data_IF_346107947198
#
_entry.id   IF_346107947198
#
_cell.length_a   1.000
_cell.length_b   1.000
_cell.length_c   1.000
_cell.angle_alpha   90.00
_cell.angle_beta   90.00
_cell.angle_gamma   90.00
#
_symmetry.space_group_name_H-M   'P 1'
#
loop_
_entity.id
_entity.type
_entity.pdbx_description
1 polymer ?
#
# COMPACT_ATOMS: atom_id res chain seq x y z
N UNK A 1 -8.28 -11.04 -15.79
CA UNK A 1 -8.96 -10.35 -15.58
C UNK A 1 -9.55 -10.81 -13.99
N UNK A 2 -9.61 -9.71 -13.31
CA UNK A 2 -10.57 -9.62 -12.03
C UNK A 2 -12.07 -9.72 -12.39
N UNK A 3 -12.83 -10.71 -11.68
CA UNK A 3 -14.08 -10.51 -11.61
C UNK A 3 -14.72 -10.85 -10.44
N UNK A 4 -15.40 -9.58 -10.36
CA UNK A 4 -15.98 -9.30 -8.76
C UNK A 4 -17.73 -10.01 -8.61
N UNK A 5 -18.09 -10.62 -8.61
CA UNK A 5 -19.40 -10.98 -8.09
C UNK A 5 -20.12 -10.09 -6.55
N UNK A 6 -20.81 -9.14 -6.99
CA UNK A 6 -21.55 -8.18 -6.41
C UNK A 6 -22.70 -7.68 -7.40
N UNK A 7 -23.69 -6.50 -6.16
CA UNK A 7 -24.58 -5.68 -7.04
C UNK A 7 -24.31 -4.81 -7.68
N UNK A 8 -24.35 -4.34 -8.97
CA UNK A 8 -23.67 -3.14 -9.43
C UNK A 8 -24.10 -1.61 -9.01
N UNK A 9 -25.34 -1.76 -8.56
CA UNK A 9 -25.76 -0.37 -7.57
C UNK A 9 -24.85 0.00 -6.41
N UNK A 10 -25.07 -0.99 -5.72
CA UNK A 10 -23.71 -1.16 -4.39
C UNK A 10 -21.73 -0.69 -4.84
N UNK A 11 -21.99 -1.62 -6.12
CA UNK A 11 -19.80 -1.56 -6.44
C UNK A 11 -20.41 0.20 -6.93
N UNK A 12 -21.40 0.66 -7.92
CA UNK A 12 -21.71 1.93 -8.14
C UNK A 12 -20.84 3.15 -6.56
N UNK A 13 -22.03 2.91 -5.65
CA UNK A 13 -21.95 3.98 -4.66
C UNK A 13 -20.62 3.98 -4.37
N UNK A 14 -19.63 2.76 -3.89
CA UNK A 14 -18.43 2.48 -3.54
C UNK A 14 -17.55 3.67 -4.60
N UNK A 15 -17.58 2.90 -5.99
CA UNK A 15 -16.84 3.75 -6.29
C UNK A 15 -17.28 5.56 -7.03
N UNK A 16 -18.28 5.75 -6.38
CA UNK A 16 -18.59 7.20 -6.71
C UNK A 16 -18.46 7.96 -5.30
N UNK A 17 -18.42 7.48 -4.02
CA UNK A 17 -17.85 7.72 -2.79
C UNK A 17 -16.03 7.81 -3.13
N UNK A 18 -15.06 7.42 -3.33
CA UNK A 18 -13.88 7.32 -3.74
C UNK A 18 -13.48 8.41 -4.79
N UNK A 19 -14.94 9.10 -5.25
CA UNK A 19 -14.53 10.53 -6.15
C UNK A 19 -13.62 9.54 -7.50
N UNK A 20 -14.39 8.42 -8.09
CA UNK A 20 -14.01 7.72 -9.27
C UNK A 20 -15.40 8.46 -10.22
N UNK A 21 -15.25 8.97 -11.48
CA UNK A 21 -16.06 9.19 -12.31
C UNK A 21 -16.83 7.85 -12.65
N UNK A 22 -18.19 7.90 -12.70
CA UNK A 22 -19.31 6.70 -13.03
C UNK A 22 -19.44 7.05 -14.80
N UNK A 23 -19.70 6.49 -15.93
CA UNK A 23 -20.10 7.08 -17.34
C UNK A 23 -20.87 5.52 -17.75
N UNK A 24 -22.24 5.93 -18.60
CA UNK A 24 -22.96 4.70 -18.87
C UNK A 24 -22.10 3.80 -20.07
N UNK A 25 -22.84 2.66 -20.01
CA UNK A 25 -22.29 1.46 -20.30
C UNK A 25 -22.42 1.58 -22.09
N UNK A 26 -21.51 0.95 -22.77
CA UNK A 26 -21.13 1.61 -24.12
C UNK A 26 -22.35 -0.10 -24.79
N UNK A 27 -22.68 -1.16 -24.00
CA UNK A 27 -23.68 -1.81 -24.74
C UNK A 27 -24.50 -1.73 -23.99
N UNK A 28 -26.14 -2.58 -24.56
CA UNK A 28 -27.39 -2.84 -23.41
C UNK A 28 -26.88 -3.95 -22.47
N UNK A 29 -25.76 -4.30 -22.23
CA UNK A 29 -25.71 -5.01 -21.64
C UNK A 29 -25.19 -4.56 -20.10
N UNK A 30 -24.10 -3.69 -20.55
CA UNK A 30 -23.66 -3.05 -19.53
C UNK A 30 -24.07 -1.87 -18.30
N UNK A 31 -24.29 -1.98 -17.30
CA UNK A 31 -24.69 -0.81 -16.70
C UNK A 31 -24.28 0.12 -16.15
N UNK A 32 -22.37 0.50 -16.04
CA UNK A 32 -21.81 1.66 -15.91
C UNK A 32 -20.88 0.99 -16.49
N UNK A 33 -20.13 2.10 -16.80
CA UNK A 33 -18.36 1.52 -16.81
C UNK A 33 -17.52 3.32 -15.81
N UNK A 34 -16.50 2.87 -15.26
CA UNK A 34 -15.56 3.78 -14.32
C UNK A 34 -14.06 3.53 -14.93
N UNK A 35 -13.34 4.61 -15.19
CA UNK A 35 -11.98 4.33 -15.25
C UNK A 35 -11.06 5.25 -14.09
N UNK A 36 -9.81 4.70 -14.15
CA UNK A 36 -8.95 5.15 -12.69
C UNK A 36 -7.67 4.85 -13.19
N UNK A 37 -6.65 5.65 -13.60
CA UNK A 37 -5.06 4.93 -13.78
C UNK A 37 -5.38 4.17 -14.64
N UNK A 38 -5.67 3.95 -15.86
CA UNK A 38 -5.82 3.11 -16.78
C UNK A 38 -6.48 1.77 -16.70
N UNK A 39 -6.96 2.02 -15.46
CA UNK A 39 -7.71 0.12 -14.92
C UNK A 39 -8.84 1.12 -15.38
N UNK A 40 -10.08 -0.09 -15.97
CA UNK A 40 -11.40 -0.40 -15.95
C UNK A 40 -12.09 -1.03 -15.63
N UNK A 41 -13.46 -0.59 -14.87
CA UNK A 41 -14.24 -1.45 -15.06
C UNK A 41 -15.24 -1.17 -15.33
N UNK A 42 -16.47 -2.67 -15.63
CA UNK A 42 -17.22 -2.50 -16.32
C UNK A 42 -18.15 -3.38 -15.63
N UNK A 43 -19.35 -2.69 -15.19
CA UNK A 43 -21.07 -3.23 -14.52
C UNK A 43 -21.50 -4.59 -15.42
N UNK A 44 -21.87 -5.30 -14.94
CA UNK A 44 -23.24 -5.95 -15.62
C UNK A 44 -24.23 -6.26 -14.44
N UNK A 45 -25.43 -6.86 -14.68
CA UNK A 45 -26.64 -7.40 -14.06
C UNK A 45 -26.20 -8.09 -12.40
N UNK A 46 -25.04 -8.70 -12.46
CA UNK A 46 -24.46 -9.53 -11.24
C UNK A 46 -23.22 -9.13 -10.91
N UNK A 47 -22.44 -8.52 -11.33
CA UNK A 47 -21.29 -8.96 -11.53
C UNK A 47 -20.53 -7.40 -11.96
N UNK A 48 -18.92 -7.40 -11.68
CA UNK A 48 -17.97 -6.38 -12.13
C UNK A 48 -16.95 -6.83 -12.88
N UNK A 49 -16.37 -6.66 -13.75
CA UNK A 49 -15.13 -6.80 -14.60
C UNK A 49 -14.35 -5.48 -14.50
N UNK A 50 -13.13 -6.14 -14.09
CA UNK A 50 -11.91 -4.94 -13.99
C UNK A 50 -10.62 -5.33 -14.76
N UNK A 51 -10.22 -4.48 -15.82
CA UNK A 51 -9.11 -4.75 -16.37
C UNK A 51 -8.29 -3.38 -16.79
N UNK A 52 -7.08 -3.36 -17.52
CA UNK A 52 -6.40 -2.48 -17.54
C UNK A 52 -4.89 -2.60 -16.74
N UNK A 53 -4.09 -1.99 -17.22
CA UNK A 53 -2.81 -1.70 -16.16
C UNK A 53 -2.34 -1.81 -14.68
N UNK A 54 -3.66 -1.44 -13.86
CA UNK A 54 -3.42 -1.36 -12.66
C UNK A 54 -5.05 -2.31 -12.12
N UNK A 55 -5.81 -3.09 -12.02
CA UNK A 55 -7.25 -3.43 -12.09
C UNK A 55 -6.94 -3.65 -10.20
N UNK A 56 -6.16 -3.65 -9.53
CA UNK A 56 -6.40 -3.93 -8.06
C UNK A 56 -6.83 -2.85 -7.20
N UNK A 57 -6.53 -1.23 -7.82
CA UNK A 57 -7.44 -0.02 -7.40
C UNK A 57 -8.31 -0.10 -7.40
N UNK A 58 -9.31 -0.47 -8.64
CA UNK A 58 -11.02 -0.52 -8.41
C UNK A 58 -11.44 -1.92 -8.13
N UNK A 59 -10.63 -3.02 -8.19
CA UNK A 59 -10.99 -4.41 -7.55
C UNK A 59 -11.60 -4.43 -5.86
N UNK A 60 -10.28 -3.28 -5.25
CA UNK A 60 -10.43 -3.00 -3.67
C UNK A 60 -11.32 -2.27 -3.68
N UNK A 61 -11.86 -1.13 -4.31
CA UNK A 61 -12.80 -0.41 -4.11
C UNK A 61 -14.26 -1.13 -4.09
N UNK A 62 -14.33 -1.81 -5.00
CA UNK A 62 -15.58 -2.57 -5.58
C UNK A 62 -16.12 -3.82 -4.60
N UNK A 63 -15.08 -4.71 -4.31
CA UNK A 63 -15.01 -5.45 -3.14
C UNK A 63 -15.78 -5.50 -1.94
N UNK A 64 -16.73 -6.07 -1.23
CA UNK A 64 -16.84 -6.17 -0.33
C UNK A 64 -16.31 -6.52 1.15
N UNK A 65 -15.68 -6.00 1.83
CA UNK A 65 -15.16 -5.63 2.38
C UNK A 65 -13.69 -5.20 2.35
N UNK A 66 -13.52 -4.59 1.28
CA UNK A 66 -12.30 -4.41 0.94
C UNK A 66 -11.41 -5.16 0.03
N UNK A 67 -9.81 -4.82 0.37
CA UNK A 67 -8.77 -5.83 -0.17
C UNK A 67 -7.94 -5.66 0.70
N UNK A 68 -7.36 -7.45 0.79
CA UNK A 68 -6.12 -7.68 2.34
C UNK A 68 -5.08 -7.67 1.25
N UNK A 69 -4.03 -7.28 2.01
CA UNK A 69 -2.38 -6.86 1.64
C UNK A 69 -1.32 -7.41 2.25
N UNK A 70 -0.54 -8.18 2.12
CA UNK A 70 1.08 -8.01 2.93
C UNK A 70 1.35 -6.53 2.37
N UNK A 71 2.07 -5.83 3.63
CA UNK A 71 2.76 -4.98 3.28
C UNK A 71 4.26 -4.74 3.82
N UNK A 72 5.00 -4.64 2.89
CA UNK A 72 6.94 -4.94 3.18
C UNK A 72 7.24 -3.47 2.74
N UNK A 73 8.03 -3.22 3.63
CA UNK A 73 8.85 -1.82 3.94
C UNK A 73 10.69 -2.43 4.24
N UNK A 74 11.08 -1.60 3.64
CA UNK A 74 12.40 -1.23 3.76
C UNK A 74 12.97 -0.09 4.15
N UNK A 75 14.16 0.52 4.61
CA UNK A 75 14.81 1.72 4.73
C UNK A 75 16.15 1.74 4.93
N UNK A 76 16.74 2.20 3.78
CA UNK A 76 18.32 1.89 3.70
C UNK A 76 18.95 3.28 3.75
N UNK A 77 20.45 3.20 4.67
CA UNK A 77 21.21 4.63 4.51
C UNK A 77 22.42 4.02 4.11
N UNK A 78 23.54 5.14 2.94
CA UNK A 78 24.77 5.07 3.60
C UNK A 78 25.72 6.22 4.22
N UNK A 79 25.58 5.34 5.63
CA UNK A 79 25.95 6.11 6.49
C UNK A 79 25.08 6.21 7.46
N UNK A 80 25.20 7.19 8.66
CA UNK A 80 24.28 7.51 9.65
C UNK A 80 24.67 8.56 10.49
N UNK A 81 24.03 9.54 10.14
CA UNK A 81 23.38 9.63 8.45
C UNK A 81 24.15 9.91 7.62
N UNK A 82 23.28 9.52 6.43
CA UNK A 82 23.73 9.80 5.21
C UNK A 82 23.11 9.56 3.96
N UNK A 83 23.06 9.66 2.67
CA UNK A 83 21.91 9.49 1.43
C UNK A 83 21.47 8.16 1.91
N UNK A 84 19.68 8.34 2.08
CA UNK A 84 18.64 7.56 2.14
C UNK A 84 18.02 7.12 1.28
N UNK A 85 17.28 6.34 1.12
CA UNK A 85 16.34 5.73 0.45
C UNK A 85 14.97 4.51 1.12
N UNK A 86 14.23 4.82 0.47
CA UNK A 86 12.60 3.37 1.40
C UNK A 86 12.65 2.68 -0.30
N UNK A 87 11.97 1.38 0.22
CA UNK A 87 11.41 0.65 -0.13
C UNK A 87 10.16 0.03 0.48
N UNK A 88 9.80 -0.33 -0.96
CA UNK A 88 7.83 -1.00 -0.43
C UNK A 88 7.52 -1.88 -1.15
N UNK A 89 6.62 -2.59 -1.15
CA UNK A 89 5.73 -3.44 -1.96
C UNK A 89 4.42 -4.25 -0.93
N UNK A 90 3.38 -4.19 -1.75
CA UNK A 90 2.12 -4.59 -1.62
C UNK A 90 1.79 -6.31 -2.40
N UNK A 91 1.54 -7.24 -1.35
CA UNK A 91 1.39 -8.57 -1.97
C UNK A 91 0.11 -8.96 -1.29
N UNK A 92 -1.03 -9.12 -2.69
CA UNK A 92 -2.06 -10.26 -2.56
C UNK A 92 -1.84 -11.41 -2.70
N UNK A 93 -2.92 -12.38 -2.73
CA UNK A 93 -3.05 -13.68 -3.48
C UNK A 93 -2.64 -14.17 -4.83
N UNK A 94 -2.65 -12.78 -5.56
CA UNK A 94 -2.08 -12.40 -6.86
C UNK A 94 -0.89 -12.40 -7.03
N UNK A 95 -0.42 -11.99 -6.06
CA UNK A 95 1.06 -11.77 -6.25
C UNK A 95 1.18 -10.03 -5.92
N UNK A 96 2.40 -9.51 -6.25
CA UNK A 96 2.71 -8.19 -6.20
C UNK A 96 2.13 -7.73 -7.33
N UNK A 97 1.11 -6.21 -6.18
CA UNK A 97 -0.19 -5.47 -6.88
C UNK A 97 0.48 -4.20 -7.10
N UNK A 98 1.59 -3.66 -5.86
CA UNK A 98 2.63 -2.30 -6.14
C UNK A 98 3.79 -2.62 -5.49
N UNK A 99 4.69 -2.09 -5.87
CA UNK A 99 5.97 -1.53 -5.81
C UNK A 99 6.58 -0.42 -5.67
N UNK A 100 7.75 0.27 -5.02
CA UNK A 100 8.63 1.17 -5.23
C UNK A 100 9.44 1.55 -4.17
N UNK A 101 10.13 2.35 -4.98
CA UNK A 101 11.46 2.42 -4.33
C UNK A 101 11.65 4.06 -4.28
N UNK A 102 12.28 5.28 -3.52
CA UNK A 102 12.79 6.21 -3.88
C UNK A 102 13.84 6.84 -3.00
N UNK A 103 14.73 7.87 -3.39
CA UNK A 103 15.48 8.78 -2.39
C UNK A 103 14.92 9.43 -1.17
N UNK A 104 15.18 9.70 -0.08
CA UNK A 104 14.42 10.54 0.97
C UNK A 104 15.30 11.56 1.63
N UNK A 105 16.61 11.80 0.41
CA UNK A 105 17.90 12.71 1.14
C UNK A 105 18.82 11.97 2.14
N UNK A 106 19.21 12.92 3.41
CA UNK A 106 20.05 12.58 4.10
C UNK A 106 19.59 12.42 5.65
N UNK A 107 19.59 11.00 5.92
CA UNK A 107 18.92 10.42 6.98
C UNK A 107 19.54 9.36 7.78
N UNK A 108 19.51 9.06 9.50
CA UNK A 108 19.83 8.24 9.85
C UNK A 108 19.38 6.73 9.42
N UNK A 109 19.20 5.41 9.72
CA UNK A 109 18.92 4.41 9.32
C UNK A 109 17.50 4.22 10.34
N UNK A 110 17.33 4.48 10.91
CA UNK A 110 16.20 4.82 11.46
C UNK A 110 14.86 5.54 11.05
N UNK A 111 15.15 6.36 10.83
CA UNK A 111 14.54 7.60 10.31
C UNK A 111 14.28 6.62 8.59
N UNK A 112 14.72 6.51 7.81
CA UNK A 112 14.89 5.49 6.68
C UNK A 112 13.60 4.63 6.73
N UNK A 113 14.10 3.62 8.14
CA UNK A 113 12.94 2.98 8.25
C UNK A 113 11.44 3.44 8.79
N UNK A 114 11.47 4.32 9.50
CA UNK A 114 9.77 5.43 9.53
C UNK A 114 9.75 5.38 8.33
N UNK A 115 10.19 5.95 7.12
CA UNK A 115 10.19 6.64 6.49
C UNK A 115 9.25 5.71 5.37
N UNK A 116 10.18 4.29 5.19
CA UNK A 116 9.73 3.17 4.57
C UNK A 116 8.37 2.43 4.90
N UNK A 117 8.34 2.82 6.11
CA UNK A 117 6.84 1.95 6.72
C UNK A 117 5.74 3.23 6.50
N UNK A 118 5.90 4.28 6.51
CA UNK A 118 5.06 5.47 6.08
C UNK A 118 4.77 5.74 4.71
N UNK A 119 5.70 5.47 3.85
CA UNK A 119 5.13 5.26 2.22
C UNK A 119 4.66 3.93 2.00
N UNK A 120 4.65 2.88 2.46
CA UNK A 120 4.49 1.82 2.48
C UNK A 120 2.62 1.86 3.23
N UNK A 121 2.39 2.22 3.78
CA UNK A 121 1.39 2.55 4.34
C UNK A 121 0.20 3.28 3.54
N UNK A 122 0.84 4.46 3.02
CA UNK A 122 0.36 5.51 2.22
C UNK A 122 -0.10 4.85 0.75
N UNK A 123 0.65 4.10 0.35
CA UNK A 123 0.35 3.16 -0.77
C UNK A 123 -0.86 2.29 -0.24
N UNK A 124 -0.72 1.39 0.78
CA UNK A 124 -1.97 0.42 0.86
C UNK A 124 -2.85 1.26 1.20
N UNK A 125 -3.39 2.34 1.58
CA UNK A 125 -4.43 3.51 1.65
C UNK A 125 -4.58 3.93 0.46
N UNK A 126 -4.32 4.22 -0.30
CA UNK A 126 -4.20 4.74 -1.83
C UNK A 126 -4.42 3.67 -2.55
N UNK A 127 -4.67 2.25 -2.61
CA UNK A 127 -4.92 1.08 -3.47
C UNK A 127 -6.31 0.96 -2.84
N UNK A 128 -6.92 1.07 -1.62
CA UNK A 128 -8.10 1.05 -1.07
C UNK A 128 -8.02 -0.29 -0.74
N UNK A 129 -6.77 -0.67 0.06
CA UNK A 129 -6.98 -1.80 1.32
C UNK A 129 -7.63 -1.63 2.18
N UNK A 130 -8.61 -2.26 2.85
CA UNK A 130 -9.08 -2.52 4.18
C UNK A 130 -8.94 -2.93 5.57
N UNK A 131 -7.95 -4.43 4.95
CA UNK A 131 -6.83 -5.16 5.36
C UNK A 131 -5.54 -5.02 5.67
N UNK A 132 -4.72 -4.98 6.22
CA UNK A 132 -3.14 -5.33 5.95
C UNK A 132 -1.95 -5.96 7.06
N UNK A 133 -1.41 -6.89 6.71
CA UNK A 133 -0.18 -7.38 7.15
C UNK A 133 1.02 -6.86 6.93
N UNK A 134 1.34 -5.81 7.78
CA UNK A 134 2.66 -5.16 7.94
C UNK A 134 4.08 -5.93 8.72
N UNK A 135 4.88 -6.34 7.44
CA UNK A 135 5.81 -7.14 7.43
C UNK A 135 7.30 -5.99 7.59
N UNK A 136 8.12 -6.17 8.60
CA UNK A 136 9.63 -5.44 7.99
C UNK A 136 10.61 -6.20 9.23
N UNK A 137 11.74 -6.23 8.87
CA UNK A 137 13.34 -7.09 9.31
C UNK A 137 13.71 -6.08 10.24
N UNK A 138 12.96 -4.91 10.82
CA UNK A 138 13.63 -3.78 11.65
C UNK A 138 12.54 -3.97 13.20
N UNK A 139 13.33 -5.30 13.71
CA UNK A 139 12.49 -5.19 15.15
C UNK A 139 12.25 -4.23 15.90
N UNK A 140 13.46 -3.16 16.11
CA UNK A 140 13.18 -1.50 16.71
C UNK A 140 11.76 -0.89 16.15
N UNK A 141 11.66 -0.78 14.86
CA UNK A 141 10.49 0.08 14.58
C UNK A 141 9.21 -0.86 14.71
N UNK A 142 9.22 -2.14 14.67
CA UNK A 142 8.06 -2.89 15.00
C UNK A 142 7.72 -3.15 16.67
N UNK A 143 8.89 -2.70 17.69
CA UNK A 143 8.29 -2.81 18.68
C UNK A 143 8.19 -1.36 19.55
N UNK A 144 8.43 -0.26 18.59
CA UNK A 144 8.30 0.97 19.05
C UNK A 144 7.18 1.31 18.79
N UNK A 145 6.74 0.61 17.37
CA UNK A 145 5.40 0.96 17.02
C UNK A 145 4.73 0.02 17.71
N UNK A 146 4.41 -1.03 18.10
CA UNK A 146 3.35 -1.47 19.24
C UNK A 146 3.44 -1.38 20.48
N UNK A 147 4.54 -0.10 20.85
CA UNK A 147 4.62 0.54 22.20
C UNK A 147 5.34 -0.20 23.06
N UNK A 148 6.01 -1.49 22.39
CA UNK A 148 6.66 -2.16 23.63
C UNK A 148 8.02 -1.50 23.81
N UNK A 149 8.43 -0.78 23.04
CA UNK A 149 9.84 0.21 23.47
C UNK A 149 9.25 1.30 23.05
N UNK A 150 10.30 2.35 23.62
CA UNK A 150 9.88 3.79 23.84
C UNK A 150 10.99 4.39 22.50
N UNK A 151 10.71 5.44 21.73
CA UNK A 151 11.38 6.55 20.28
C UNK A 151 11.82 7.39 21.40
N UNK A 152 12.77 7.67 22.03
CA UNK A 152 13.69 8.55 22.43
C UNK A 152 14.07 9.64 21.89
N UNK A 153 14.09 9.74 20.64
CA UNK A 153 14.38 10.64 19.86
C UNK A 153 13.18 11.48 19.23
N UNK A 154 12.80 13.15 19.30
CA UNK A 154 11.92 13.69 19.11
C UNK A 154 11.35 13.21 17.40
N UNK A 155 12.21 13.19 16.13
CA UNK A 155 12.20 12.86 15.24
C UNK A 155 11.22 11.85 14.78
N UNK A 156 11.81 10.49 15.55
CA UNK A 156 11.35 8.93 15.40
C UNK A 156 9.63 9.21 16.19
N UNK A 157 9.74 9.98 17.00
CA UNK A 157 8.49 10.01 18.00
C UNK A 157 7.56 10.71 16.87
N UNK A 158 7.72 11.93 16.33
CA UNK A 158 7.36 12.02 14.66
C UNK A 158 6.45 11.03 14.37
N UNK A 159 7.35 10.56 13.83
CA UNK A 159 7.13 9.47 12.89
C UNK A 159 6.74 8.44 13.23
N UNK A 160 6.30 7.84 14.39
CA UNK A 160 5.96 6.92 15.24
C UNK A 160 4.42 7.09 15.19
N UNK A 161 4.40 8.44 15.66
CA UNK A 161 2.72 9.26 15.56
C UNK A 161 2.16 8.60 14.32
N UNK A 162 2.57 9.45 13.00
CA UNK A 162 2.24 9.82 11.81
C UNK A 162 2.03 8.02 11.15
N UNK A 163 2.62 6.84 11.20
CA UNK A 163 2.82 5.85 11.65
C UNK A 163 1.50 5.14 11.83
N UNK A 164 0.77 5.59 13.09
CA UNK A 164 -0.39 4.90 13.38
C UNK A 164 -1.45 5.49 13.13
N UNK A 165 -0.86 6.84 13.03
CA UNK A 165 -2.73 7.66 11.99
C UNK A 165 -3.10 7.26 10.69
N UNK A 166 -1.97 6.31 10.11
CA UNK A 166 -2.00 5.63 8.69
C UNK A 166 -2.65 4.72 9.20
N UNK A 167 -2.08 3.56 10.60
CA UNK A 167 -2.52 2.42 10.59
C UNK A 167 -4.38 2.39 11.15
N UNK A 168 -4.71 3.62 12.05
CA UNK A 168 -5.95 3.88 12.28
C UNK A 168 -7.44 4.19 11.38
N UNK A 169 -6.51 4.03 9.83
CA UNK A 169 -7.37 4.47 8.47
C UNK A 169 -8.13 2.66 7.99
N UNK A 170 -6.99 1.94 8.13
CA UNK A 170 -7.33 0.66 8.19
C UNK A 170 -7.93 -0.33 9.37
N UNK A 171 -9.33 -1.07 8.92
CA UNK A 171 -9.96 -1.29 9.63
C UNK A 171 -9.58 -3.04 9.85
N UNK A 172 -8.59 -3.42 9.43
CA UNK A 172 -7.49 -4.33 10.20
C UNK A 172 -6.22 -4.62 10.14
N UNK A 173 -5.48 -4.27 10.82
CA UNK A 173 -4.48 -4.45 10.68
C UNK A 173 -3.19 -5.23 11.54
N UNK A 174 -2.16 -5.97 11.31
CA UNK A 174 -1.38 -6.31 11.95
C UNK A 174 0.10 -6.12 11.56
N UNK A 175 1.51 -6.00 12.45
CA UNK A 175 2.81 -5.18 12.18
C UNK A 175 3.40 -6.36 13.16
N UNK A 176 4.50 -7.35 12.20
CA UNK A 176 5.16 -8.80 12.11
C UNK A 176 6.63 -8.20 12.02
N UNK A 177 7.64 -8.61 13.07
CA UNK A 177 8.80 -8.62 12.34
C UNK A 177 9.36 -9.98 11.76
N UNK A 178 9.77 -9.68 10.62
CA UNK A 178 9.95 -11.45 9.93
C UNK A 178 11.67 -11.12 9.62
N UNK A 179 11.94 -12.47 9.04
CA UNK A 179 13.55 -12.53 8.85
C UNK A 179 13.59 -11.28 7.45
N UNK A 180 14.97 -10.85 7.53
CA UNK A 180 15.44 -10.25 5.84
C UNK A 180 15.06 -10.82 4.86
N UNK A 181 15.57 -12.28 4.76
CA UNK A 181 15.11 -13.34 3.34
C UNK A 181 13.73 -12.91 3.05
N UNK A 182 12.55 -12.76 4.25
CA UNK A 182 11.33 -12.76 3.62
C UNK A 182 11.10 -11.23 3.36
N UNK A 183 11.67 -10.16 4.02
CA UNK A 183 11.98 -8.56 3.87
C UNK A 183 12.57 -8.18 2.14
N UNK A 184 13.15 -9.49 1.13
CA UNK A 184 14.30 -9.16 0.66
C UNK A 184 13.47 -8.01 -0.65
N UNK A 185 12.63 -8.35 -1.42
CA UNK A 185 11.92 -7.30 -1.86
C UNK A 185 12.37 -5.67 -1.94
N UNK A 186 11.40 -5.83 -0.74
CA UNK A 186 11.79 -4.23 0.08
C UNK A 186 12.89 -4.05 -0.04
N UNK A 187 14.10 -4.39 0.40
CA UNK A 187 15.37 -4.05 0.80
C UNK A 187 16.10 -3.79 -0.82
N UNK A 188 15.47 -4.93 -1.54
CA UNK A 188 16.20 -4.31 -2.91
C UNK A 188 15.68 -3.09 -3.35
N UNK A 189 14.67 -2.79 -3.69
CA UNK A 189 13.84 -1.51 -3.69
C UNK A 189 14.80 -0.24 -3.07
N UNK A 190 14.27 0.06 -2.11
CA UNK A 190 15.55 0.20 -1.02
C UNK A 190 17.21 0.65 -1.57
N UNK A 191 17.65 -0.61 -1.71
CA UNK A 191 18.83 -0.30 -2.62
C UNK A 191 18.95 0.17 -3.97
N UNK A 192 18.19 -0.14 -4.98
CA UNK A 192 18.23 -0.06 -6.11
C UNK A 192 17.94 1.22 -6.24
N UNK A 193 16.85 2.37 -5.19
CA UNK A 193 16.63 3.57 -5.47
C UNK A 193 18.12 4.61 -4.63
N UNK A 194 18.59 4.02 -3.97
CA UNK A 194 20.00 4.60 -3.54
C UNK A 194 21.18 4.15 -4.54
N UNK A 195 21.13 3.64 -5.43
CA UNK A 195 22.52 3.39 -6.76
C UNK A 195 22.19 4.32 -7.15
N UNK A 196 20.58 4.25 -8.12
CA UNK A 196 20.39 5.36 -9.45
C UNK A 196 20.93 6.80 -9.21
N UNK A 197 21.42 7.10 -7.99
CA UNK A 197 21.70 8.48 -7.72
C UNK A 197 23.36 8.76 -7.57
N UNK A 198 24.16 7.82 -8.08
CA UNK A 198 25.54 7.76 -8.08
C UNK A 198 26.05 8.48 -9.08
#
# INVERSE_FOLDING_TARGET
>A
MPTIDCDPAVARSRVEDAGVRIEAGNTDHERWRADRDGAVAVAYDDKVVVQGSDPARLTNLIAEGGGRAHVYFDGASRGNPGPGAVGWCLVTSDGVVAEGGERIGRVTNNQAEYAALIRALEAADEYGFDAIDVRGDSELIIKQVRGEWTANDPELRERQVRVRELLARFDRWSLAHVPREINARADDLANEALDEGD
#
